data_IF_484632615468
#
_entry.id   IF_484632615468
#
_cell.length_a   1.000
_cell.length_b   1.000
_cell.length_c   1.000
_cell.angle_alpha   90.00
_cell.angle_beta   90.00
_cell.angle_gamma   90.00
#
_symmetry.space_group_name_H-M   'P 1'
#
loop_
_entity.id
_entity.type
_entity.pdbx_description
1 polymer ?
#
# COMPACT_ATOMS: atom_id res chain seq x y z
N UNK A 1 16.88 -16.23 -23.78
CA UNK A 1 15.52 -15.63 -23.08
C UNK A 1 15.35 -14.94 -21.67
N UNK A 2 14.67 -14.05 -22.12
CA UNK A 2 14.77 -12.90 -21.41
C UNK A 2 15.32 -12.43 -19.66
N UNK A 3 15.91 -11.45 -19.56
CA UNK A 3 15.82 -11.24 -18.10
C UNK A 3 14.77 -10.36 -17.44
N UNK A 4 14.63 -11.68 -16.69
CA UNK A 4 13.66 -11.28 -15.40
C UNK A 4 14.13 -10.51 -14.35
N UNK A 5 14.28 -8.77 -15.03
CA UNK A 5 14.84 -7.42 -14.08
C UNK A 5 13.57 -7.47 -13.29
N UNK A 6 14.11 -7.84 -12.34
CA UNK A 6 12.69 -7.55 -10.91
C UNK A 6 12.74 -6.48 -11.28
N UNK A 7 10.82 -5.64 -11.27
CA UNK A 7 10.59 -3.96 -11.81
C UNK A 7 10.74 -3.47 -10.48
N UNK A 8 11.14 -1.72 -9.87
CA UNK A 8 11.37 -1.63 -9.03
C UNK A 8 9.94 -1.62 -7.67
N UNK A 9 9.94 -2.26 -6.88
CA UNK A 9 8.53 -2.37 -6.37
C UNK A 9 8.34 -3.68 -5.91
N UNK A 10 8.60 -4.53 -6.72
CA UNK A 10 8.40 -6.15 -6.54
C UNK A 10 8.72 -6.61 -5.23
N UNK A 11 7.34 -7.51 -5.04
CA UNK A 11 7.64 -8.33 -3.56
C UNK A 11 9.27 -9.10 -3.44
N UNK A 12 9.59 -9.47 -4.35
CA UNK A 12 10.73 -10.00 -4.19
C UNK A 12 12.10 -9.85 -4.40
N UNK A 13 11.85 -7.84 -4.26
CA UNK A 13 13.07 -7.73 -3.99
C UNK A 13 12.96 -6.85 -2.58
N UNK A 14 11.96 -6.81 -1.63
CA UNK A 14 11.69 -6.41 -0.44
C UNK A 14 11.54 -7.61 0.83
N UNK A 15 11.08 -9.25 0.04
CA UNK A 15 10.95 -10.31 1.32
C UNK A 15 12.13 -11.23 0.91
N UNK A 16 12.92 -11.53 1.59
CA UNK A 16 14.01 -12.53 1.25
C UNK A 16 13.19 -14.06 1.83
N UNK A 17 13.18 -14.97 0.37
CA UNK A 17 12.51 -16.14 0.92
C UNK A 17 13.68 -16.92 2.37
N UNK A 18 12.67 -17.52 3.37
CA UNK A 18 13.46 -18.65 4.35
C UNK A 18 13.65 -17.82 5.66
N UNK A 19 13.44 -16.50 6.23
CA UNK A 19 13.46 -16.34 7.69
C UNK A 19 12.04 -16.05 7.87
N UNK A 20 11.98 -16.52 9.52
CA UNK A 20 10.45 -16.28 9.85
C UNK A 20 10.83 -14.96 10.37
N UNK A 21 9.38 -14.63 10.12
CA UNK A 21 9.46 -12.82 10.77
C UNK A 21 8.74 -12.88 11.82
N UNK A 22 9.37 -12.31 12.80
CA UNK A 22 8.63 -12.26 14.39
C UNK A 22 7.19 -11.51 14.24
N UNK A 23 6.86 -10.79 13.62
CA UNK A 23 5.54 -10.15 12.95
C UNK A 23 5.55 -10.17 11.40
N UNK A 24 4.68 -10.95 10.79
CA UNK A 24 4.50 -11.47 9.40
C UNK A 24 3.58 -10.39 8.38
N UNK A 25 2.95 -9.71 9.30
CA UNK A 25 1.81 -8.43 9.14
C UNK A 25 2.60 -7.11 8.90
N UNK A 26 3.01 -6.80 10.22
CA UNK A 26 3.44 -5.38 10.21
C UNK A 26 5.27 -5.58 9.37
N UNK A 27 5.37 -6.57 8.83
CA UNK A 27 6.57 -6.52 8.11
C UNK A 27 6.66 -6.54 6.62
N UNK A 28 5.87 -7.62 5.80
CA UNK A 28 4.92 -7.71 4.76
C UNK A 28 4.24 -5.84 4.55
N UNK A 29 3.71 -5.34 5.34
CA UNK A 29 3.01 -3.83 5.06
C UNK A 29 4.17 -2.96 4.94
N UNK A 30 5.09 -2.43 5.72
CA UNK A 30 6.49 -2.02 5.68
C UNK A 30 7.06 -2.08 4.22
N UNK A 31 7.36 -3.64 3.74
CA UNK A 31 7.74 -3.76 3.00
C UNK A 31 7.23 -3.06 1.60
N UNK A 32 5.71 -3.36 1.17
CA UNK A 32 4.74 -3.40 0.89
C UNK A 32 4.68 -1.50 0.32
N UNK A 33 5.22 -0.36 1.30
CA UNK A 33 5.09 0.69 1.63
C UNK A 33 6.75 1.30 0.94
N UNK A 34 7.36 0.33 1.08
CA UNK A 34 8.73 0.67 0.19
C UNK A 34 9.02 0.46 -0.74
N UNK A 35 8.12 -0.92 -1.51
CA UNK A 35 8.13 -1.00 -2.79
C UNK A 35 7.34 -0.15 -3.65
N UNK A 36 6.31 0.46 -3.03
CA UNK A 36 5.64 1.66 -3.53
C UNK A 36 6.34 2.84 -3.61
N UNK A 37 7.14 3.06 -2.72
CA UNK A 37 8.12 3.94 -2.81
C UNK A 37 9.12 4.29 -3.80
N UNK A 38 9.89 2.84 -4.01
CA UNK A 38 10.28 2.62 -5.13
C UNK A 38 9.83 3.06 -6.81
N UNK A 39 8.86 2.21 -6.66
CA UNK A 39 7.65 2.42 -8.07
C UNK A 39 7.49 3.77 -8.29
N UNK A 40 7.45 4.63 -7.45
CA UNK A 40 6.97 6.35 -7.18
C UNK A 40 8.01 6.99 -7.89
N UNK A 41 8.96 6.81 -7.21
CA UNK A 41 10.59 7.24 -7.66
C UNK A 41 11.15 7.07 -9.44
N UNK A 42 11.06 5.95 -9.55
CA UNK A 42 10.86 5.52 -10.83
C UNK A 42 10.47 6.10 -11.56
N UNK A 43 9.37 6.62 -11.20
CA UNK A 43 7.93 7.30 -12.16
C UNK A 43 7.94 8.64 -12.08
N UNK A 44 9.33 9.45 -11.71
CA UNK A 44 10.04 10.78 -11.82
C UNK A 44 8.99 11.75 -10.37
N UNK A 45 8.52 10.99 -9.75
CA UNK A 45 7.75 11.76 -8.67
C UNK A 45 8.52 12.20 -7.71
N UNK A 46 8.50 13.81 -7.28
CA UNK A 46 9.09 14.32 -6.18
C UNK A 46 9.55 13.28 -4.76
N UNK A 47 10.32 13.31 -3.82
CA UNK A 47 10.47 12.60 -2.67
C UNK A 47 9.21 13.17 -1.85
N UNK A 48 9.23 14.26 -2.14
CA UNK A 48 8.19 15.48 -0.67
C UNK A 48 6.24 14.34 -0.87
N UNK A 49 6.31 14.50 -2.37
CA UNK A 49 4.88 14.01 -2.88
C UNK A 49 4.94 12.59 -2.57
N UNK A 50 5.71 11.63 -3.03
CA UNK A 50 5.71 10.30 -2.32
C UNK A 50 5.63 10.19 -0.54
N UNK A 51 6.19 11.12 -0.11
CA UNK A 51 6.05 10.95 1.52
C UNK A 51 5.24 11.26 2.08
N UNK A 52 4.15 12.03 1.54
CA UNK A 52 2.55 12.53 1.93
C UNK A 52 2.01 11.36 1.22
N UNK A 53 2.21 10.79 -0.02
CA UNK A 53 1.10 10.00 -0.18
C UNK A 53 1.47 8.75 0.80
N UNK A 54 2.52 8.39 1.19
CA UNK A 54 2.92 7.41 2.35
C UNK A 54 2.43 7.44 3.44
N UNK A 55 2.48 8.88 3.84
CA UNK A 55 1.89 9.43 5.69
C UNK A 55 0.37 8.98 4.82
N UNK A 56 -0.29 8.83 4.07
CA UNK A 56 -1.66 8.87 4.32
C UNK A 56 -2.13 7.64 4.02
N UNK A 57 -1.67 6.59 3.28
CA UNK A 57 -1.80 5.22 3.32
C UNK A 57 -1.72 4.66 4.58
N UNK A 58 -0.68 5.27 5.35
CA UNK A 58 -0.15 4.79 6.83
C UNK A 58 -1.43 5.20 8.09
N UNK A 59 -1.93 6.33 7.47
CA UNK A 59 -3.27 7.14 8.35
C UNK A 59 -4.39 6.51 7.95
N UNK A 60 -4.89 5.83 6.82
CA UNK A 60 -5.84 5.14 6.45
C UNK A 60 -5.55 3.34 7.32
N UNK A 61 -4.31 3.12 6.97
CA UNK A 61 -3.95 1.60 7.42
C UNK A 61 -4.60 1.46 9.38
N UNK A 62 -4.03 2.79 9.63
CA UNK A 62 -4.01 2.92 11.52
C UNK A 62 -5.75 3.42 11.62
N UNK A 63 -6.37 4.01 10.86
CA UNK A 63 -7.90 3.71 11.06
C UNK A 63 -8.45 3.04 10.88
N UNK A 64 -8.19 1.80 9.67
CA UNK A 64 -9.39 0.79 9.16
C UNK A 64 -8.65 -0.58 10.69
N UNK A 65 -7.50 -0.08 11.62
CA UNK A 65 -7.34 -1.34 12.31
C UNK A 65 -6.71 -2.21 11.63
N UNK A 66 -6.78 -2.27 10.29
CA UNK A 66 -6.34 -3.43 9.66
C UNK A 66 -5.05 -3.24 8.25
N UNK A 67 -4.84 -4.50 7.44
CA UNK A 67 -3.77 -4.73 6.75
C UNK A 67 -4.78 -4.50 5.32
N UNK A 68 -3.64 -4.25 4.44
CA UNK A 68 -4.68 -3.97 3.08
C UNK A 68 -4.59 -5.07 2.55
N UNK A 69 -4.39 -6.51 2.91
CA UNK A 69 -4.90 -7.75 2.21
C UNK A 69 -6.69 -8.00 3.33
N UNK A 70 -6.53 -7.18 3.95
CA UNK A 70 -7.93 -7.33 4.78
C UNK A 70 -8.99 -5.79 4.47
N UNK A 71 -8.53 -4.97 4.29
CA UNK A 71 -9.50 -3.80 3.48
C UNK A 71 -10.77 -3.87 2.75
N UNK A 72 -11.96 -3.20 3.07
CA UNK A 72 -13.24 -3.53 2.29
C UNK A 72 -13.26 -2.06 2.31
N UNK A 73 -14.42 -1.76 1.15
CA UNK A 73 -15.02 -0.58 0.60
C UNK A 73 -15.59 -0.13 1.55
N UNK A 74 -16.15 -0.12 3.02
CA UNK A 74 -16.56 0.24 4.27
C UNK A 74 -15.48 1.22 5.31
N UNK A 75 -14.05 0.80 5.49
CA UNK A 75 -13.27 1.37 5.46
C UNK A 75 -13.08 2.80 4.81
N UNK A 76 -13.10 2.83 3.87
CA UNK A 76 -12.89 3.46 2.90
C UNK A 76 -14.16 5.06 3.17
N UNK A 77 -15.32 4.38 3.55
CA UNK A 77 -16.18 5.31 3.52
C UNK A 77 -16.56 5.43 5.32
N UNK A 78 -15.84 4.82 5.38
CA UNK A 78 -16.03 5.52 7.58
C UNK A 78 -14.85 6.26 7.49
N UNK A 79 -13.81 6.06 6.74
CA UNK A 79 -12.70 7.28 6.97
C UNK A 79 -12.43 8.36 6.35
N UNK A 80 -13.37 8.56 5.20
CA UNK A 80 -14.00 9.75 4.69
C UNK A 80 -14.81 10.22 5.28
N UNK A 81 -16.02 9.78 5.72
CA UNK A 81 -16.72 10.04 7.00
C UNK A 81 -16.23 11.16 7.95
N UNK A 82 -15.38 10.44 9.06
CA UNK A 82 -14.91 10.63 9.88
C UNK A 82 -13.69 11.75 9.30
N UNK A 83 -13.42 11.79 8.44
CA UNK A 83 -12.36 13.21 7.76
C UNK A 83 -12.67 14.28 7.31
N UNK A 84 -13.81 14.21 6.81
CA UNK A 84 -15.44 15.41 6.81
C UNK A 84 -15.57 15.85 8.32
N UNK A 85 -16.04 14.82 8.85
CA UNK A 85 -16.72 15.61 9.94
C UNK A 85 -15.88 15.64 11.48
N UNK A 86 -14.97 15.11 11.81
CA UNK A 86 -14.10 15.21 12.41
C UNK A 86 -12.83 16.30 12.28
N UNK A 87 -12.37 15.79 10.97
CA UNK A 87 -11.39 16.39 11.06
C UNK A 87 -11.06 18.23 10.23
N UNK A 88 -12.53 17.80 9.23
CA UNK A 88 -13.12 19.50 8.93
C UNK A 88 -12.46 19.26 7.54
N UNK A 89 -12.42 18.51 7.07
CA UNK A 89 -10.82 18.20 5.56
C UNK A 89 -12.01 18.60 4.53
N UNK A 90 -11.58 19.88 3.77
CA UNK A 90 -11.89 20.11 2.58
C UNK A 90 -11.98 19.36 1.27
N UNK A 91 -12.80 19.19 0.30
CA UNK A 91 -13.11 18.17 -0.56
C UNK A 91 -12.23 17.90 -1.61
N UNK A 92 -11.46 18.86 -1.65
CA UNK A 92 -10.24 18.90 -2.23
C UNK A 92 -8.98 17.56 -1.96
N UNK A 93 -9.02 17.84 -0.39
CA UNK A 93 -8.18 17.42 0.57
C UNK A 93 -8.44 15.71 0.56
N UNK A 94 -9.39 15.31 0.79
CA UNK A 94 -10.41 14.63 0.94
C UNK A 94 -10.25 13.60 -0.40
N UNK A 95 -10.40 14.43 -1.56
CA UNK A 95 -10.43 13.29 -2.98
C UNK A 95 -8.79 12.90 -3.00
N UNK A 96 -7.76 13.81 -2.98
CA UNK A 96 -6.46 13.31 -2.71
C UNK A 96 -6.06 12.04 -2.00
N UNK A 97 -6.57 12.32 -0.74
CA UNK A 97 -6.30 11.15 0.01
C UNK A 97 -6.99 9.73 0.08
N UNK A 98 -8.06 9.95 -0.52
CA UNK A 98 -8.91 8.93 -1.47
C UNK A 98 -8.26 8.25 -2.74
N UNK A 99 -7.40 9.62 -3.73
CA UNK A 99 -6.68 8.90 -4.64
C UNK A 99 -5.74 8.58 -4.27
N UNK A 100 -4.87 8.65 -3.11
CA UNK A 100 -3.56 8.06 -2.63
C UNK A 100 -3.38 6.01 -2.40
N UNK A 101 -4.93 6.45 -1.61
CA UNK A 101 -4.96 4.84 -0.97
C UNK A 101 -5.78 3.71 -2.51
N UNK A 102 -6.18 4.81 -3.25
CA UNK A 102 -6.74 3.95 -4.47
C UNK A 102 -5.56 3.39 -5.64
N UNK A 103 -4.47 4.26 -5.32
CA UNK A 103 -3.22 4.12 -6.64
C UNK A 103 -2.19 2.92 -5.51
N UNK A 104 -2.58 3.26 -4.51
CA UNK A 104 -1.50 2.18 -3.33
C UNK A 104 -2.52 0.56 -3.93
N UNK A 105 -3.73 0.45 -3.59
CA UNK A 105 -4.11 -0.78 -3.89
C UNK A 105 -3.98 -1.19 -5.79
N UNK A 106 -4.09 -0.20 -6.41
CA UNK A 106 -3.53 -0.22 -7.95
C UNK A 106 -2.20 -1.03 -7.81
N UNK A 107 -1.29 -0.28 -7.29
CA UNK A 107 0.02 -1.04 -7.50
C UNK A 107 -0.20 -2.78 -6.77
N UNK A 108 -0.45 -3.02 -5.56
CA UNK A 108 -0.41 -3.84 -4.68
C UNK A 108 -1.44 -5.30 -5.87
N UNK A 109 -1.91 -4.63 -6.42
CA UNK A 109 -3.28 -5.83 -7.50
C UNK A 109 -2.21 -5.81 -8.24
N UNK A 110 -1.66 -5.01 -9.13
CA UNK A 110 -0.53 -5.41 -10.18
C UNK A 110 0.08 -6.47 -10.38
N UNK A 111 -0.05 -7.34 -11.47
CA UNK A 111 0.83 -8.70 -11.71
C UNK A 111 2.22 -8.58 -11.49
N UNK A 112 3.05 -7.46 -12.10
CA UNK A 112 4.13 -7.01 -11.78
C UNK A 112 4.46 -7.31 -10.81
N UNK A 113 4.01 -6.21 -9.76
CA UNK A 113 5.00 -6.62 -8.19
C UNK A 113 4.98 -7.73 -7.40
N UNK A 114 3.67 -8.55 -7.71
CA UNK A 114 3.79 -10.30 -7.22
C UNK A 114 3.37 -9.79 -5.45
N UNK A 115 2.88 -8.47 -5.19
CA UNK A 115 1.93 -8.42 -3.65
C UNK A 115 1.18 -9.36 -3.77
N UNK A 116 0.05 -9.70 -4.64
CA UNK A 116 -1.00 -10.72 -4.18
C UNK A 116 -0.76 -11.93 -4.02
N UNK A 117 0.35 -12.69 -4.71
CA UNK A 117 0.80 -13.99 -4.58
C UNK A 117 1.32 -14.49 -3.50
N UNK A 118 2.61 -13.06 -2.88
CA UNK A 118 2.82 -13.21 -1.29
C UNK A 118 1.79 -13.23 -0.24
N UNK A 119 0.81 -12.23 -0.50
CA UNK A 119 -0.03 -12.04 0.71
C UNK A 119 -1.17 -13.45 0.60
N UNK A 120 -0.86 -14.19 -0.29
CA UNK A 120 -1.86 -15.48 -0.51
C UNK A 120 -1.27 -16.37 0.35
N UNK A 121 0.29 -16.21 0.03
CA UNK A 121 1.27 -17.33 0.60
C UNK A 121 1.36 -17.22 2.85
N UNK A 122 1.34 -15.70 2.50
CA UNK A 122 1.90 -15.39 3.97
C UNK A 122 0.40 -15.29 4.94
N UNK A 123 -0.76 -15.15 4.36
CA UNK A 123 -1.90 -14.83 5.13
C UNK A 123 -2.99 -15.37 4.66
N UNK A 124 -2.81 -16.02 3.91
CA UNK A 124 -4.25 -16.61 3.13
C UNK A 124 -5.33 -16.09 2.72
N UNK A 125 -5.32 -14.60 2.75
CA UNK A 125 -5.95 -13.90 1.69
C UNK A 125 -4.99 -12.49 1.10
N UNK A 126 -5.75 -11.62 0.23
CA UNK A 126 -4.82 -10.33 -0.48
C UNK A 126 -5.86 -9.22 -0.21
N UNK A 127 -4.75 -8.51 -1.13
CA UNK A 127 -5.42 -7.22 -1.86
C UNK A 127 -6.30 -7.81 -2.60
N UNK A 128 -7.37 -6.50 -2.82
CA UNK A 128 -8.62 -6.47 -3.79
C UNK A 128 -8.46 -5.20 -4.30
#
# INVERSE_FOLDING_TARGET
MGGDGLVPGSARLHLVDGLPLLRPDEQVFEAMIKGWRNQQLARNLSSGYVDDRERTVRAFTRHADAMPWQWTPQHVDEWSADLRAVHGCVRSTLRNYQGSVRQFCDFLTNPAYGWVDECLRHFGTHPV
#
